data_IF_614969340568
#
_entry.id   IF_614969340568
#
_cell.length_a   1.000
_cell.length_b   1.000
_cell.length_c   1.000
_cell.angle_alpha   90.00
_cell.angle_beta   90.00
_cell.angle_gamma   90.00
#
_symmetry.space_group_name_H-M   'P 1'
#
loop_
_entity.id
_entity.type
_entity.pdbx_description
1 polymer ?
#
# COMPACT_ATOMS: atom_id res chain seq x y z
N UNK A 1 28.56 2.10 -27.45
CA UNK A 1 27.95 1.64 -25.85
C UNK A 1 26.74 2.40 -26.13
N UNK A 2 25.57 1.30 -25.83
CA UNK A 2 23.95 1.92 -26.26
C UNK A 2 23.61 1.89 -25.18
N UNK A 3 23.40 3.32 -24.54
CA UNK A 3 22.42 4.38 -23.67
C UNK A 3 20.95 3.06 -24.43
N UNK A 4 20.50 2.21 -23.45
CA UNK A 4 19.71 1.84 -23.11
C UNK A 4 18.31 3.05 -23.21
N UNK A 5 17.51 3.50 -23.90
CA UNK A 5 16.81 4.59 -23.56
C UNK A 5 15.70 3.91 -22.35
N UNK A 6 15.56 4.11 -21.44
CA UNK A 6 14.82 4.02 -20.54
C UNK A 6 13.53 5.04 -20.29
N UNK A 7 12.12 4.49 -20.24
CA UNK A 7 10.95 5.46 -19.87
C UNK A 7 10.98 5.11 -18.63
N UNK A 8 10.44 6.09 -17.71
CA UNK A 8 10.07 6.28 -16.59
C UNK A 8 8.58 6.73 -16.24
N UNK A 9 7.39 5.90 -15.98
CA UNK A 9 6.11 5.78 -16.59
C UNK A 9 5.97 6.19 -15.22
N UNK A 10 4.89 7.05 -14.45
CA UNK A 10 4.20 7.13 -13.44
C UNK A 10 2.87 7.34 -13.27
N UNK A 11 1.88 7.05 -12.50
CA UNK A 11 1.14 7.53 -11.59
C UNK A 11 0.88 8.37 -10.27
N UNK A 12 0.31 9.23 -10.19
CA UNK A 12 0.47 10.26 -8.97
C UNK A 12 -1.10 9.80 -8.45
N UNK A 13 -1.06 8.78 -6.78
CA UNK A 13 -2.50 8.73 -6.06
C UNK A 13 -1.47 9.14 -4.57
N UNK A 14 -3.14 9.32 -3.70
CA UNK A 14 -2.74 10.43 -2.59
C UNK A 14 -1.53 11.12 -1.85
N UNK A 15 -1.04 11.14 -2.93
CA UNK A 15 0.55 12.23 -2.75
C UNK A 15 1.69 11.48 -2.97
N UNK A 16 1.57 9.96 -3.71
CA UNK A 16 2.99 9.10 -4.00
C UNK A 16 2.94 8.97 -5.17
N UNK A 17 4.20 8.93 -5.58
CA UNK A 17 4.34 8.60 -6.79
C UNK A 17 4.81 6.88 -6.92
N UNK A 18 3.49 6.05 -7.50
CA UNK A 18 3.70 4.78 -8.17
C UNK A 18 4.44 4.89 -9.39
N UNK A 19 5.77 4.21 -9.70
CA UNK A 19 6.54 4.22 -10.48
C UNK A 19 7.04 3.10 -11.64
N UNK A 20 7.49 2.84 -13.18
CA UNK A 20 7.64 1.76 -13.47
C UNK A 20 8.87 2.05 -14.15
N UNK A 21 9.87 1.24 -14.60
CA UNK A 21 10.90 1.57 -15.60
C UNK A 21 10.13 0.61 -16.92
N UNK A 22 10.10 1.14 -17.94
CA UNK A 22 10.05 0.24 -19.31
C UNK A 22 10.88 0.53 -20.13
N UNK A 23 11.56 -0.38 -21.01
CA UNK A 23 12.43 -0.88 -22.13
C UNK A 23 11.52 0.23 -23.34
N UNK A 24 12.22 0.64 -24.17
CA UNK A 24 11.48 1.03 -25.42
C UNK A 24 10.83 0.29 -25.82
N UNK A 25 10.34 -0.96 -26.15
CA UNK A 25 9.46 -1.88 -26.51
C UNK A 25 8.60 -1.90 -26.13
N UNK A 26 8.22 -1.51 -24.92
CA UNK A 26 7.13 -1.62 -24.07
C UNK A 26 5.73 -0.37 -24.17
N UNK A 27 4.71 -1.06 -24.39
CA UNK A 27 3.09 0.18 -24.34
C UNK A 27 3.35 1.11 -23.16
N UNK A 28 3.79 2.67 -23.47
CA UNK A 28 3.53 3.25 -21.99
C UNK A 28 2.17 3.08 -21.30
N UNK A 29 1.40 2.63 -22.06
CA UNK A 29 -0.31 2.44 -22.09
C UNK A 29 -0.24 1.16 -20.80
N UNK A 30 0.53 0.04 -21.13
CA UNK A 30 0.18 -0.99 -20.41
C UNK A 30 0.61 -0.81 -19.15
N UNK A 31 1.95 0.27 -18.92
CA UNK A 31 2.56 0.61 -17.99
C UNK A 31 1.85 1.50 -17.04
N UNK A 32 1.30 2.25 -17.16
CA UNK A 32 0.06 3.15 -16.96
C UNK A 32 -1.15 2.31 -16.22
N UNK A 33 -1.55 1.33 -17.40
CA UNK A 33 -2.78 0.88 -16.76
C UNK A 33 -2.64 -0.27 -15.53
N UNK A 34 -1.29 -0.87 -15.76
CA UNK A 34 -0.62 -1.60 -14.19
C UNK A 34 -0.50 -1.07 -13.52
N UNK A 35 0.47 0.57 -13.46
CA UNK A 35 0.36 1.01 -12.12
C UNK A 35 -0.83 1.34 -11.66
N UNK A 36 -2.00 1.71 -12.29
CA UNK A 36 -3.35 2.00 -11.89
C UNK A 36 -4.12 1.04 -10.80
N UNK A 37 -4.17 -0.37 -11.68
CA UNK A 37 -4.25 -1.57 -11.35
C UNK A 37 -3.89 -1.71 -9.89
N UNK A 38 -2.22 -1.49 -9.71
CA UNK A 38 -1.37 -2.02 -8.57
C UNK A 38 -2.19 -1.03 -7.72
N UNK A 39 -2.19 0.48 -7.55
CA UNK A 39 -2.96 1.39 -6.63
C UNK A 39 -3.95 1.12 -6.15
N UNK A 40 -5.15 0.51 -6.87
CA UNK A 40 -6.44 -0.12 -6.63
C UNK A 40 -6.04 -1.23 -5.66
N UNK A 41 -5.50 -2.06 -5.93
CA UNK A 41 -5.35 -3.38 -5.05
C UNK A 41 -4.67 -2.93 -3.69
N UNK A 42 -3.34 -2.52 -4.00
CA UNK A 42 -2.98 -1.82 -2.95
C UNK A 42 -3.84 -1.06 -1.67
N UNK A 43 -4.57 -0.86 -2.35
CA UNK A 43 -5.94 0.36 -1.88
C UNK A 43 -6.49 -1.03 -1.33
N UNK A 44 -7.34 -1.74 -2.21
CA UNK A 44 -8.11 -2.82 -1.12
C UNK A 44 -7.54 -3.73 -0.58
N UNK A 45 -6.36 -4.37 -0.47
CA UNK A 45 -5.58 -4.76 0.69
C UNK A 45 -5.29 -4.28 2.14
N UNK A 46 -4.70 -3.08 1.73
CA UNK A 46 -4.09 -2.15 3.02
C UNK A 46 -5.08 -0.99 3.18
N UNK A 47 -5.96 -1.10 2.88
CA UNK A 47 -6.68 0.32 2.96
C UNK A 47 -6.51 1.46 2.33
N UNK A 48 -6.79 3.43 3.02
CA UNK A 48 -6.50 4.17 2.58
C UNK A 48 -4.96 3.92 2.20
N UNK A 49 -4.38 4.88 0.92
CA UNK A 49 -2.74 4.27 0.91
C UNK A 49 -2.22 5.97 1.34
N UNK A 50 -1.39 6.08 2.18
CA UNK A 50 -0.47 6.90 2.70
C UNK A 50 1.35 6.44 2.79
N UNK A 51 1.99 7.03 3.51
CA UNK A 51 3.37 6.50 3.67
C UNK A 51 3.46 5.57 4.67
N UNK A 52 3.12 6.49 5.90
CA UNK A 52 2.32 5.34 6.82
C UNK A 52 2.47 3.96 6.31
N UNK A 53 0.93 3.62 5.65
CA UNK A 53 0.18 2.76 5.34
C UNK A 53 0.78 1.86 4.58
N UNK A 54 1.83 2.57 3.81
CA UNK A 54 2.51 1.19 2.65
C UNK A 54 3.73 1.15 3.38
N UNK A 55 4.48 1.74 4.29
CA UNK A 55 5.80 1.91 5.53
C UNK A 55 5.12 0.26 6.52
N UNK A 56 4.02 -0.04 6.70
CA UNK A 56 3.44 -0.59 7.77
C UNK A 56 3.04 -2.29 6.91
N UNK A 57 3.06 -1.96 5.61
CA UNK A 57 2.48 -3.31 4.99
C UNK A 57 3.48 -3.70 3.73
N UNK A 58 4.81 -3.17 4.08
CA UNK A 58 5.94 -3.43 3.30
C UNK A 58 5.98 -4.82 2.71
N UNK A 59 6.36 -5.78 3.71
CA UNK A 59 6.12 -7.36 3.44
C UNK A 59 4.42 -7.87 2.18
N UNK A 60 3.84 -7.37 2.80
CA UNK A 60 2.57 -7.63 1.77
C UNK A 60 2.82 -7.14 0.52
N UNK A 61 3.07 -5.81 0.30
CA UNK A 61 3.35 -4.86 -0.81
C UNK A 61 4.17 -6.41 -2.03
N UNK A 62 5.47 -6.59 -0.97
CA UNK A 62 6.34 -7.42 -1.66
C UNK A 62 5.79 -8.42 -2.57
N UNK A 63 5.25 -9.20 -1.47
CA UNK A 63 4.49 -10.13 -2.21
C UNK A 63 3.02 -10.25 -2.90
N UNK A 64 2.39 -9.59 -3.60
CA UNK A 64 1.96 -8.81 -4.17
C UNK A 64 1.81 -8.32 -5.51
N UNK A 65 3.47 -7.94 -5.74
CA UNK A 65 4.11 -7.45 -6.32
C UNK A 65 4.70 -8.75 -6.95
N UNK A 66 5.10 -9.60 -5.99
CA UNK A 66 5.68 -10.92 -6.47
C UNK A 66 5.16 -11.84 -7.31
N UNK A 67 3.62 -11.77 -6.65
CA UNK A 67 2.47 -12.62 -7.78
C UNK A 67 2.14 -12.01 -9.28
N UNK A 68 1.90 -10.36 -9.13
CA UNK A 68 1.28 -10.03 -10.18
C UNK A 68 2.38 -9.46 -10.94
N UNK A 69 4.09 -9.71 -11.09
CA UNK A 69 4.85 -9.88 -12.36
C UNK A 69 6.04 -10.45 -12.07
N UNK A 70 6.36 -11.34 -12.98
CA UNK A 70 7.23 -12.27 -13.06
C UNK A 70 8.27 -11.76 -14.43
N UNK A 71 9.60 -11.66 -13.90
CA UNK A 71 10.68 -10.86 -14.75
C UNK A 71 10.25 -9.56 -15.45
N UNK A 72 9.54 -9.10 -14.68
CA UNK A 72 8.49 -7.50 -15.76
C UNK A 72 7.65 -7.87 -16.12
N UNK A 73 7.06 -9.49 -16.51
CA UNK A 73 5.79 -9.82 -17.08
C UNK A 73 4.63 -9.64 -16.46
N UNK A 74 3.41 -9.03 -16.79
CA UNK A 74 2.62 -9.26 -15.83
C UNK A 74 1.51 -10.55 -15.73
N UNK A 75 1.77 -10.78 -14.61
CA UNK A 75 1.12 -12.31 -14.95
C UNK A 75 -0.27 -12.64 -14.49
N UNK A 76 -0.53 -11.44 -13.60
CA UNK A 76 -2.25 -11.34 -12.99
C UNK A 76 -2.51 -10.10 -12.63
N UNK A 77 -3.80 -9.78 -12.38
CA UNK A 77 -4.17 -8.59 -11.47
C UNK A 77 -5.50 -8.79 -11.31
N UNK A 78 -5.86 -10.11 -11.23
CA UNK A 78 -7.11 -10.13 -11.13
C UNK A 78 -7.06 -10.35 -9.28
N UNK A 79 -8.13 -9.70 -8.46
CA UNK A 79 -8.22 -10.05 -6.97
C UNK A 79 -8.39 -11.16 -6.53
N UNK A 80 -9.13 -11.84 -6.95
CA UNK A 80 -9.69 -13.44 -6.76
C UNK A 80 -8.70 -14.12 -7.26
N UNK A 81 -7.80 -14.24 -7.89
CA UNK A 81 -6.90 -14.91 -7.94
C UNK A 81 -5.77 -15.01 -6.73
N UNK A 82 -5.39 -13.49 -6.90
CA UNK A 82 -3.67 -13.47 -5.83
C UNK A 82 -4.28 -13.59 -4.32
N UNK A 83 -6.13 -13.46 -3.80
CA UNK A 83 -6.17 -13.61 -3.00
C UNK A 83 -5.86 -15.40 -2.23
N UNK A 84 -5.34 -16.27 -3.11
CA UNK A 84 -5.36 -17.35 -2.86
C UNK A 84 -3.82 -17.83 -3.16
N UNK A 85 -2.98 -16.41 -3.54
CA UNK A 85 -1.22 -16.96 -3.42
C UNK A 85 -0.61 -15.53 -1.81
N UNK A 86 -1.46 -15.16 -1.90
CA UNK A 86 -1.01 -13.98 -0.33
C UNK A 86 -1.04 -14.22 1.04
N UNK A 87 -0.05 -14.52 1.66
CA UNK A 87 -0.38 -14.90 3.02
C UNK A 87 -0.16 -14.11 4.14
N UNK A 88 0.71 -12.72 3.94
CA UNK A 88 0.15 -12.18 4.62
C UNK A 88 -0.76 -11.10 5.14
N UNK A 89 -1.09 -11.06 6.23
CA UNK A 89 -2.45 -10.04 6.86
C UNK A 89 -2.02 -8.36 6.65
N UNK A 90 -3.02 -7.62 6.42
CA UNK A 90 -2.93 -6.49 6.24
C UNK A 90 -2.58 -5.42 7.89
N UNK A 91 -1.76 -5.17 7.92
CA UNK A 91 -1.24 -4.12 9.07
C UNK A 91 -2.34 -3.10 9.24
N UNK A 92 -3.27 -2.45 9.81
CA UNK A 92 -4.15 -1.45 9.38
C UNK A 92 -3.72 -0.74 10.87
N UNK A 93 -3.74 1.09 10.59
CA UNK A 93 -3.20 1.80 11.52
C UNK A 93 -4.12 1.74 12.14
N UNK A 94 -4.26 1.70 13.30
CA UNK A 94 -4.98 1.80 14.40
C UNK A 94 -5.27 3.33 15.06
N UNK A 95 -6.19 4.01 14.91
CA UNK A 95 -6.39 4.91 15.70
C UNK A 95 -6.24 4.95 16.72
N UNK A 96 -5.05 6.66 17.47
CA UNK A 96 -5.28 6.91 18.85
C UNK A 96 -6.48 6.63 18.90
N UNK A 97 -6.88 5.93 20.71
CA UNK A 97 -7.59 5.90 21.22
C UNK A 97 -7.51 6.86 22.50
N UNK A 98 -8.06 7.75 22.88
CA UNK A 98 -7.94 8.00 24.32
C UNK A 98 -8.30 7.38 25.60
N UNK A 99 -9.15 6.29 25.02
CA UNK A 99 -9.58 5.04 26.16
C UNK A 99 -7.96 4.20 26.32
N UNK A 100 -6.89 4.11 25.26
CA UNK A 100 -5.74 3.44 25.79
C UNK A 100 -5.29 4.35 26.75
N UNK A 101 -4.87 5.34 26.90
CA UNK A 101 -4.56 6.74 27.82
C UNK A 101 -4.88 6.22 28.50
N UNK A 102 -6.15 6.12 29.04
CA UNK A 102 -6.42 5.54 30.40
C UNK A 102 -6.38 4.56 31.46
N UNK A 103 -5.77 3.42 30.62
CA UNK A 103 -4.88 1.72 31.17
C UNK A 103 -3.54 2.37 30.95
N UNK A 104 -2.98 3.43 30.93
CA UNK A 104 -1.53 4.27 31.23
C UNK A 104 -1.46 5.41 32.34
N UNK A 105 -2.74 5.59 33.08
CA UNK A 105 -2.50 6.27 34.39
C UNK A 105 -2.06 7.87 33.42
N UNK A 106 -2.29 8.00 32.15
CA UNK A 106 -2.28 9.48 31.85
C UNK A 106 -3.33 10.94 31.92
N UNK A 107 -4.68 10.22 32.11
CA UNK A 107 -5.66 11.22 32.64
C UNK A 107 -6.66 10.84 34.00
N UNK A 108 -6.19 11.71 34.91
CA UNK A 108 -7.24 11.47 35.98
C UNK A 108 -8.35 12.14 36.06
N UNK A 109 -9.35 11.50 36.18
CA UNK A 109 -10.82 12.17 35.73
C UNK A 109 -10.70 12.39 37.82
N UNK A 110 -10.86 14.17 37.97
CA UNK A 110 -11.08 13.95 39.11
C UNK A 110 -12.64 13.83 39.89
N UNK A 111 -12.37 13.05 40.95
CA UNK A 111 -13.44 12.83 41.61
C UNK A 111 -14.83 13.71 41.62
N UNK A 112 -15.75 12.93 41.41
CA UNK A 112 -17.07 13.83 41.71
C UNK A 112 -16.88 14.32 43.04
N UNK A 113 -17.22 15.47 42.63
CA UNK A 113 -17.41 16.55 44.30
C UNK A 113 -18.77 15.86 44.81
N UNK A 114 -18.61 15.18 46.05
CA UNK A 114 -19.48 14.92 46.73
C UNK A 114 -20.56 15.91 47.22
N UNK A 115 -21.75 15.49 46.91
CA UNK A 115 -23.00 16.61 47.30
C UNK A 115 -23.27 16.64 49.15
N UNK A 116 -22.88 17.56 49.88
CA UNK A 116 -23.36 17.30 51.07
C UNK A 116 -24.74 17.37 51.46
#
# INVERSE_FOLDING_TARGET
MAHEELHFVHVRHAGLYFVATATPGISPFTAVEFLNRLVTLLRDYCGPLSEKTIGLNFALIYELLDEMLDYGYIQTTAPDMLKNFIQMEPVLSQPFSLLDLSTVGLVSIPPPSGER
#
